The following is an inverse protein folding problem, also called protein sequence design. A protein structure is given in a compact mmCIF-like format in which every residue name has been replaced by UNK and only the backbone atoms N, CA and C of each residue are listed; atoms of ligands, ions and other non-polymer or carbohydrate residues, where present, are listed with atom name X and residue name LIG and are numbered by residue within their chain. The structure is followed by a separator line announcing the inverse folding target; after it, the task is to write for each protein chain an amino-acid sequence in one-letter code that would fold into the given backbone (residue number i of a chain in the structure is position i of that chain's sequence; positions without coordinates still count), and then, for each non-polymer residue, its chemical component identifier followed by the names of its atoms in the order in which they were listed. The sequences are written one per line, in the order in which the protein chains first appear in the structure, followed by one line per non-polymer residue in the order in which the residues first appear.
data_IF_792331719807
#
_entry.id   IF_792331719807
#
_cell.length_a   1.000
_cell.length_b   1.000
_cell.length_c   1.000
_cell.angle_alpha   90.00
_cell.angle_beta   90.00
_cell.angle_gamma   90.00
#
_symmetry.space_group_name_H-M   'P 1'
#
loop_
_entity.id
_entity.type
_entity.pdbx_description
1 polymer ?
#
# COMPACT_ATOMS: atom_id res chain seq x y z
N UNK A 1 15.81 -17.77 -2.65
CA UNK A 1 14.30 -18.41 -2.61
C UNK A 1 13.84 -17.40 -1.42
N UNK A 2 12.63 -16.70 -2.06
CA UNK A 2 11.88 -15.65 -0.89
C UNK A 2 12.11 -15.73 0.39
N UNK A 3 12.52 -14.84 0.81
CA UNK A 3 12.13 -15.15 2.73
C UNK A 3 10.38 -15.18 2.76
N UNK A 4 10.03 -15.97 3.32
CA UNK A 4 8.74 -16.12 3.67
C UNK A 4 7.80 -14.84 4.51
N UNK A 5 8.74 -14.46 5.37
CA UNK A 5 8.94 -13.48 6.19
C UNK A 5 8.46 -11.72 5.68
N UNK A 6 9.63 -11.58 4.80
CA UNK A 6 9.39 -10.50 3.95
C UNK A 6 8.09 -10.65 2.60
N UNK A 7 8.22 -11.62 2.48
CA UNK A 7 7.35 -11.36 1.08
C UNK A 7 5.68 -11.52 2.39
N UNK A 8 5.34 -11.70 3.48
CA UNK A 8 4.85 -11.24 4.55
C UNK A 8 3.79 -9.84 4.70
N UNK A 9 4.96 -9.76 5.15
CA UNK A 9 5.80 -7.84 5.39
C UNK A 9 4.68 -6.66 4.11
N UNK A 10 5.67 -7.43 3.30
CA UNK A 10 4.75 -6.54 1.89
C UNK A 10 3.70 -6.71 1.55
N UNK A 11 2.62 -8.13 1.42
CA UNK A 11 1.72 -8.43 1.34
C UNK A 11 0.59 -7.82 2.38
N UNK A 12 0.91 -8.07 3.17
CA UNK A 12 0.09 -7.15 5.04
C UNK A 12 0.44 -6.09 4.59
N UNK A 13 1.41 -4.82 4.52
CA UNK A 13 1.26 -3.81 3.94
C UNK A 13 0.51 -2.71 2.77
N UNK A 14 0.49 -3.96 1.87
CA UNK A 14 -0.24 -4.00 0.35
C UNK A 14 -1.83 -4.34 1.08
N UNK A 15 -2.36 -5.04 1.70
CA UNK A 15 -3.54 -5.70 1.92
C UNK A 15 -3.94 -4.53 2.61
N UNK A 16 -3.36 -3.82 3.54
CA UNK A 16 -3.95 -2.81 4.28
C UNK A 16 -4.07 -1.56 4.07
N UNK A 17 -3.31 -1.13 2.76
CA UNK A 17 -3.35 0.15 1.98
C UNK A 17 -4.61 -0.38 1.04
N UNK A 18 -4.86 -1.27 0.50
CA UNK A 18 -5.66 -1.52 -0.44
C UNK A 18 -7.56 -1.59 0.10
N UNK A 19 -7.35 -2.38 1.33
CA UNK A 19 -8.49 -2.35 2.16
C UNK A 19 -9.22 -0.99 2.33
N UNK A 20 -8.20 -0.10 2.57
CA UNK A 20 -8.20 1.58 3.40
C UNK A 20 -8.60 2.19 2.37
N UNK A 21 -8.45 2.12 0.87
CA UNK A 21 -8.82 2.45 -0.50
C UNK A 21 -10.35 2.17 -0.85
N UNK A 22 -10.36 0.72 -0.82
CA UNK A 22 -11.10 0.24 -0.66
C UNK A 22 -12.82 0.60 0.04
N UNK A 23 -12.59 0.62 0.95
CA UNK A 23 -13.16 1.55 1.97
C UNK A 23 -13.86 3.26 2.02
N UNK A 24 -12.81 3.09 1.75
CA UNK A 24 -13.08 4.46 0.80
C UNK A 24 -13.85 4.89 -0.03
N UNK A 25 -14.19 3.79 -1.60
CA UNK A 25 -14.73 4.03 -2.37
C UNK A 25 -15.81 3.84 -1.94
N UNK A 26 -16.22 2.63 -1.15
CA UNK A 26 -17.79 2.56 -0.65
C UNK A 26 -18.05 3.35 0.04
N UNK A 27 -17.63 4.33 1.12
CA UNK A 27 -17.92 5.99 2.36
C UNK A 27 -17.97 6.88 1.21
N UNK A 28 -17.74 6.85 0.35
CA UNK A 28 -17.58 7.86 -1.16
C UNK A 28 -18.60 7.67 -1.56
N UNK A 29 -19.26 6.50 -1.90
CA UNK A 29 -20.83 5.82 -2.97
C UNK A 29 -21.67 5.92 -1.59
N UNK A 30 -21.52 6.22 -0.04
CA UNK A 30 -22.74 6.97 0.52
C UNK A 30 -23.28 8.13 1.10
N UNK A 31 -21.96 9.08 0.22
CA UNK A 31 -22.44 10.51 1.02
C UNK A 31 -22.12 10.91 1.97
N UNK A 32 -22.22 12.22 2.01
CA UNK A 32 -22.22 13.71 3.29
C UNK A 32 -21.14 13.82 4.06
N UNK A 33 -20.63 14.88 4.19
CA UNK A 33 -19.57 14.93 5.38
C UNK A 33 -18.39 14.20 6.23
N UNK A 34 -19.16 12.87 6.77
CA UNK A 34 -18.47 11.94 7.11
C UNK A 34 -17.49 11.36 5.99
N UNK A 35 -18.30 11.04 5.31
CA UNK A 35 -17.32 10.58 3.90
C UNK A 35 -15.98 11.37 3.66
N UNK A 36 -16.08 13.03 3.34
CA UNK A 36 -14.48 13.65 3.71
C UNK A 36 -13.59 13.35 4.65
N UNK A 37 -14.21 13.21 6.04
CA UNK A 37 -13.30 12.72 7.11
C UNK A 37 -12.45 11.38 6.56
N UNK A 38 -13.44 10.03 6.18
CA UNK A 38 -13.31 8.88 5.91
C UNK A 38 -12.39 8.70 4.93
N UNK A 39 -12.74 9.36 3.87
CA UNK A 39 -11.56 9.50 2.89
C UNK A 39 -10.20 10.21 3.26
N UNK A 40 -10.36 11.04 3.94
CA UNK A 40 -8.66 11.43 4.19
C UNK A 40 -8.10 10.63 5.43
N UNK A 41 -8.93 10.01 6.13
CA UNK A 41 -8.27 8.98 7.14
C UNK A 41 -7.30 7.64 6.06
N UNK A 42 -8.37 7.03 5.33
CA UNK A 42 -8.09 6.15 4.22
C UNK A 42 -7.33 6.02 3.50
N UNK A 43 -6.92 7.11 2.78
CA UNK A 43 -5.76 8.12 2.12
C UNK A 43 -4.86 8.19 2.85
N UNK A 44 -4.99 8.73 4.00
CA UNK A 44 -3.33 8.53 5.01
C UNK A 44 -2.69 6.97 5.09
N UNK A 45 -4.14 6.18 5.31
CA UNK A 45 -3.35 5.10 5.61
C UNK A 45 -2.71 4.43 4.39
N UNK A 46 -3.12 4.59 3.48
CA UNK A 46 -2.27 3.86 1.99
C UNK A 46 -1.27 5.03 1.58
N UNK A 47 -0.98 6.36 2.23
CA UNK A 47 0.27 7.03 1.97
C UNK A 47 1.07 6.44 2.85
N UNK A 48 0.89 6.19 4.43
CA UNK A 48 1.59 5.40 5.39
C UNK A 48 1.65 3.90 5.16
N UNK A 49 1.25 3.41 4.62
CA UNK A 49 1.62 1.75 4.19
C UNK A 49 2.56 2.36 2.60
N UNK A 50 2.33 3.11 1.66
CA UNK A 50 3.28 3.32 0.56
C UNK A 50 4.75 3.38 1.21
N UNK A 51 4.85 4.70 1.77
CA UNK A 51 5.83 5.13 3.01
C UNK A 51 7.31 4.23 3.27
N UNK A 52 5.93 2.82 3.92
CA UNK A 52 6.54 2.12 4.71
C UNK A 52 7.03 1.15 3.54
N UNK A 53 6.62 0.97 2.55
CA UNK A 53 7.25 -0.36 1.62
C UNK A 53 7.82 0.40 0.47
N UNK A 54 8.18 2.01 0.41
CA UNK A 54 9.06 2.56 -0.24
C UNK A 54 10.50 2.88 0.73
N UNK A 55 10.57 3.12 2.13
CA UNK A 55 11.44 2.49 2.85
C UNK A 55 12.45 1.68 2.70
N UNK A 56 11.25 0.54 2.85
CA UNK A 56 11.72 -1.33 2.42
C UNK A 56 12.96 -0.91 1.18
N UNK A 57 12.09 -0.55 0.02
CA UNK A 57 12.40 -0.91 -1.16
C UNK A 57 13.81 0.09 -1.11
N UNK A 58 14.06 0.98 -0.67
CA UNK A 58 15.38 1.85 -0.54
C UNK A 58 16.64 1.11 0.96
N UNK A 59 15.87 0.39 1.88
CA UNK A 59 16.71 -0.21 2.98
C UNK A 59 16.75 -1.43 2.81
N UNK A 60 16.51 -2.50 1.87
CA UNK A 60 17.13 -3.64 0.89
C UNK A 60 17.47 -3.48 -0.02
N UNK A 61 17.94 -2.25 -0.83
CA UNK A 61 18.18 -2.53 -2.44
C UNK A 61 19.55 -3.06 -2.11
N UNK A 62 19.42 -4.03 -3.41
CA UNK A 62 20.74 -5.51 -3.30
C UNK A 62 20.63 -5.95 -2.52
N UNK A 63 19.51 -6.32 -1.68
CA UNK A 63 19.69 -7.37 -0.82
C UNK A 63 18.65 -8.18 -0.58
N UNK A 64 17.71 -8.08 -1.81
CA UNK A 64 16.76 -9.39 -2.27
C UNK A 64 16.82 -10.15 -3.32
N UNK A 65 16.42 -10.97 -3.58
CA UNK A 65 16.16 -11.66 -4.49
C UNK A 65 15.48 -11.29 -5.63
N UNK A 66 15.12 -12.03 -6.87
CA UNK A 66 14.06 -11.22 -8.06
C UNK A 66 13.20 -10.84 -7.99
N UNK A 67 12.27 -12.21 -7.03
CA UNK A 67 11.48 -12.27 -6.90
C UNK A 67 10.56 -11.17 -5.65
N UNK A 68 11.59 -11.36 -5.05
CA UNK A 68 11.29 -10.24 -3.18
C UNK A 68 11.34 -8.76 -3.99
N UNK A 69 12.35 -8.19 -5.01
CA UNK A 69 12.68 -7.17 -5.89
C UNK A 69 11.55 -7.07 -6.81
N UNK A 70 10.92 -7.52 -7.31
CA UNK A 70 9.61 -7.65 -7.93
C UNK A 70 8.25 -7.63 -7.42
N UNK A 71 8.23 -8.39 -6.16
CA UNK A 71 7.00 -7.92 -5.36
C UNK A 71 6.90 -6.99 -4.69
N UNK A 72 7.97 -5.95 -4.00
CA UNK A 72 8.51 -5.20 -3.63
C UNK A 72 7.81 -3.76 -4.71
N UNK A 73 8.23 -3.84 -5.41
CA UNK A 73 8.40 -3.21 -6.97
C UNK A 73 7.11 -2.99 -7.28
N UNK A 74 6.29 -3.69 -7.48
CA UNK A 74 4.87 -3.90 -7.51
C UNK A 74 3.67 -3.45 -6.86
N UNK A 75 4.12 -3.87 -5.64
CA UNK A 75 3.23 -3.11 -4.69
C UNK A 75 3.18 -1.61 -4.82
N UNK A 76 4.47 -1.15 -4.47
CA UNK A 76 4.81 0.44 -4.68
C UNK A 76 4.22 0.95 -5.90
N UNK A 77 4.28 0.22 -6.43
CA UNK A 77 3.94 0.88 -8.12
C UNK A 77 2.72 0.60 -8.13
N UNK A 78 1.85 -0.34 -8.01
CA UNK A 78 0.40 -0.34 -7.56
C UNK A 78 -0.27 0.54 -6.70
N UNK A 79 0.21 1.07 -5.56
CA UNK A 79 -0.24 2.06 -4.62
C UNK A 79 0.02 3.15 -5.12
N UNK A 80 1.32 3.68 -5.67
CA UNK A 80 1.63 4.51 -6.57
C UNK A 80 0.24 5.30 -7.48
N UNK A 81 0.07 4.70 -8.58
CA UNK A 81 -1.32 4.96 -9.49
C UNK A 81 -2.35 4.93 -8.69
N UNK A 82 -2.54 4.50 -7.60
CA UNK A 82 -4.31 4.28 -7.37
C UNK A 82 -4.30 5.58 -6.03
N UNK A 83 -3.16 6.06 -6.07
CA UNK A 83 -2.95 7.12 -4.83
C UNK A 83 -3.26 8.88 -5.57
N UNK A 84 -2.75 8.63 -7.13
CA UNK A 84 -2.56 9.34 -7.89
C UNK A 84 -3.35 9.66 -8.74
N UNK A 85 -4.52 8.79 -8.96
CA UNK A 85 -5.68 9.28 -9.34
C UNK A 85 -6.85 9.49 -8.46
#
# INVERSE_FOLDING_TARGET
MPHPEFVGLVNSLQATAEAALGDLNAATASAARDGLLAETRARQTAERSLKLLAMLAEKTRGNLDMTEAELLSNAVTSLRGRLEH
#
